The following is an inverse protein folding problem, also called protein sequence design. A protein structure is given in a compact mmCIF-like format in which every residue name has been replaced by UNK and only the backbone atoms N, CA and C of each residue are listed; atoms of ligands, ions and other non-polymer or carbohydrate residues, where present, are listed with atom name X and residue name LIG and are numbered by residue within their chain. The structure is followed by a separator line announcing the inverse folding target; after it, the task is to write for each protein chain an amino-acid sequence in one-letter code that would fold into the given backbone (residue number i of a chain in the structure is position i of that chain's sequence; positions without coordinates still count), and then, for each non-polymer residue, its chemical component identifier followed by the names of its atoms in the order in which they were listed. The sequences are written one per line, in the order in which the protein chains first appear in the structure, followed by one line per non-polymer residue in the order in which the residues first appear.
data_IF_160683377025
#
_entry.id   IF_160683377025
#
_cell.length_a   1.000
_cell.length_b   1.000
_cell.length_c   1.000
_cell.angle_alpha   90.00
_cell.angle_beta   90.00
_cell.angle_gamma   90.00
#
_symmetry.space_group_name_H-M   'P 1'
#
loop_
_entity.id
_entity.type
_entity.pdbx_description
1 polymer ?
#
# COMPACT_ATOMS: atom_id res chain seq x y z
N UNK A 1 29.83 11.89 2.90
CA UNK A 1 28.89 11.00 3.30
C UNK A 1 28.31 10.51 4.38
N UNK A 2 29.73 10.92 5.40
CA UNK A 2 29.30 10.97 7.02
C UNK A 2 28.71 12.19 7.41
N UNK A 3 28.87 13.08 6.99
CA UNK A 3 28.57 14.98 7.35
C UNK A 3 26.98 15.34 7.15
N UNK A 4 26.85 14.61 5.67
CA UNK A 4 25.64 15.23 5.49
C UNK A 4 24.62 14.40 5.87
N UNK A 5 25.00 13.15 6.57
CA UNK A 5 24.01 12.06 7.54
C UNK A 5 24.03 12.67 8.78
N UNK A 6 25.00 12.58 9.25
CA UNK A 6 24.65 13.67 10.51
C UNK A 6 23.28 15.09 10.34
N UNK A 7 24.16 15.97 9.71
CA UNK A 7 23.33 17.03 9.28
C UNK A 7 21.96 16.93 9.03
N UNK A 8 21.51 15.70 8.59
CA UNK A 8 20.19 14.74 8.00
C UNK A 8 19.20 14.66 9.06
N UNK A 9 20.21 13.68 9.99
CA UNK A 9 19.73 13.17 11.24
C UNK A 9 19.11 14.35 12.76
N UNK A 10 20.25 15.31 12.57
CA UNK A 10 19.86 15.88 13.13
C UNK A 10 18.59 17.03 12.75
N UNK A 11 18.57 17.49 11.59
CA UNK A 11 16.98 18.06 11.22
C UNK A 11 15.98 16.83 11.74
N UNK A 12 16.44 15.52 11.34
CA UNK A 12 14.80 14.70 11.59
C UNK A 12 14.63 14.96 13.04
N UNK A 13 15.71 15.27 14.10
CA UNK A 13 15.41 14.94 15.65
C UNK A 13 14.78 16.53 16.19
N UNK A 14 15.81 17.49 15.33
CA UNK A 14 14.70 18.69 15.65
C UNK A 14 13.27 18.64 15.37
N UNK A 15 12.86 18.46 13.84
CA UNK A 15 11.70 18.47 13.55
C UNK A 15 10.63 17.28 14.41
N UNK A 16 10.95 15.92 14.45
CA UNK A 16 10.89 15.25 15.81
C UNK A 16 10.13 15.73 17.13
N UNK A 17 11.52 16.68 17.52
CA UNK A 17 11.24 17.06 19.07
C UNK A 17 10.43 18.56 19.06
N UNK A 18 10.29 19.25 18.17
CA UNK A 18 9.95 20.35 18.07
C UNK A 18 8.15 20.50 17.53
N UNK A 19 7.91 19.07 16.98
CA UNK A 19 6.15 18.48 16.58
C UNK A 19 5.89 17.55 17.90
N UNK A 20 6.93 16.93 18.75
CA UNK A 20 6.35 16.21 19.75
C UNK A 20 6.13 14.76 19.40
N UNK A 21 6.22 14.23 17.77
CA UNK A 21 6.24 13.18 17.31
C UNK A 21 7.00 12.07 17.71
N UNK A 22 6.67 11.03 17.41
CA UNK A 22 7.86 9.55 17.33
C UNK A 22 8.43 9.65 16.49
N UNK A 23 9.61 9.45 16.47
CA UNK A 23 10.77 9.27 15.72
C UNK A 23 11.87 8.11 16.44
N UNK A 24 11.97 6.90 15.37
CA UNK A 24 12.85 5.93 15.68
C UNK A 24 13.96 5.62 14.70
N UNK A 25 14.90 5.15 15.10
CA UNK A 25 15.95 4.56 14.57
C UNK A 25 16.23 2.84 14.31
N UNK A 26 16.99 2.74 12.99
CA UNK A 26 17.17 0.82 13.34
C UNK A 26 16.20 0.09 13.29
N UNK A 27 14.96 0.54 12.66
CA UNK A 27 13.98 -0.20 12.05
C UNK A 27 14.54 -0.94 10.57
N UNK A 28 13.89 -2.40 10.42
CA UNK A 28 13.51 -2.83 8.92
C UNK A 28 12.83 -2.90 8.51
N UNK A 29 12.48 -2.84 7.08
CA UNK A 29 11.18 -3.56 6.62
C UNK A 29 10.96 -4.35 6.67
N UNK A 30 11.44 -5.53 6.79
CA UNK A 30 11.14 -6.87 7.76
C UNK A 30 10.22 -6.64 9.12
N UNK A 31 10.28 -5.95 9.70
CA UNK A 31 9.52 -5.45 10.93
C UNK A 31 7.81 -5.14 10.44
N UNK A 32 8.07 -4.18 9.16
CA UNK A 32 6.93 -3.11 8.90
C UNK A 32 6.33 -3.89 7.94
N UNK A 33 6.94 -4.99 6.74
CA UNK A 33 6.08 -5.62 6.05
C UNK A 33 5.71 -6.75 6.17
N UNK A 34 4.71 -6.87 5.04
CA UNK A 34 3.65 -8.46 5.51
C UNK A 34 4.91 -9.60 5.15
N UNK A 35 5.73 -9.15 4.22
CA UNK A 35 6.42 -10.16 3.33
C UNK A 35 7.28 -10.32 4.41
N UNK A 36 7.98 -9.69 5.24
CA UNK A 36 9.25 -9.68 6.31
C UNK A 36 10.39 -9.69 6.03
N UNK A 37 10.81 -9.32 4.64
CA UNK A 37 11.79 -9.29 4.42
C UNK A 37 12.46 -7.48 3.88
N UNK A 38 13.71 -6.91 3.78
CA UNK A 38 13.90 -6.03 3.51
C UNK A 38 15.12 -5.03 4.38
N UNK A 39 15.88 -4.31 4.14
CA UNK A 39 16.97 -3.46 4.92
C UNK A 39 16.61 -2.92 5.58
N UNK A 40 17.62 -2.28 6.73
CA UNK A 40 17.46 -1.37 7.25
C UNK A 40 17.25 0.39 7.37
N UNK A 41 16.69 0.83 7.77
CA UNK A 41 15.74 2.32 7.37
C UNK A 41 16.20 3.48 8.51
N UNK A 42 16.73 4.39 7.56
CA UNK A 42 17.49 5.50 8.78
C UNK A 42 16.39 6.02 9.73
N UNK A 43 15.24 6.81 9.43
CA UNK A 43 14.16 6.96 10.53
C UNK A 43 12.68 6.69 10.05
N UNK A 44 12.07 5.83 10.61
CA UNK A 44 10.61 6.14 10.87
C UNK A 44 10.38 6.61 11.90
N UNK A 45 9.20 7.91 11.21
CA UNK A 45 8.39 8.75 11.99
C UNK A 45 6.64 8.20 12.06
N UNK A 46 5.93 8.42 13.21
CA UNK A 46 5.00 7.90 13.37
C UNK A 46 4.04 8.95 13.79
N UNK A 47 3.27 9.72 13.04
CA UNK A 47 2.46 11.03 13.66
C UNK A 47 1.26 9.84 14.55
N UNK A 48 0.79 10.57 15.03
CA UNK A 48 -0.93 10.49 15.63
C UNK A 48 -2.03 10.87 14.76
N UNK A 49 -1.87 11.84 13.99
CA UNK A 49 -2.86 12.82 13.37
C UNK A 49 -2.61 13.43 12.40
N UNK A 50 -3.75 13.78 11.41
CA UNK A 50 -3.69 14.05 10.63
C UNK A 50 -2.73 15.54 10.16
N UNK A 51 -3.46 15.91 11.10
CA UNK A 51 -2.16 17.56 11.30
C UNK A 51 -0.92 17.12 11.35
N UNK A 52 -0.80 16.22 12.13
CA UNK A 52 1.16 16.11 12.51
C UNK A 52 1.81 15.58 11.53
N UNK A 53 0.80 14.69 10.34
CA UNK A 53 1.68 13.85 9.35
C UNK A 53 1.51 14.86 7.97
N UNK A 54 0.43 15.83 8.15
CA UNK A 54 0.86 17.21 7.03
C UNK A 54 2.14 17.97 7.89
N UNK A 55 2.16 18.17 8.97
CA UNK A 55 3.17 19.40 9.16
C UNK A 55 4.48 18.72 9.15
N UNK A 56 5.19 17.31 9.26
CA UNK A 56 6.23 16.87 9.46
C UNK A 56 6.52 16.72 7.40
N UNK A 57 5.74 16.16 7.15
CA UNK A 57 5.30 16.31 5.74
C UNK A 57 6.14 17.44 5.06
N UNK A 58 5.77 18.78 5.33
CA UNK A 58 5.91 20.17 4.63
C UNK A 58 7.11 20.39 5.67
N UNK A 59 7.51 19.88 6.46
CA UNK A 59 8.92 20.85 7.66
C UNK A 59 10.06 19.43 6.43
N UNK A 60 9.77 18.14 6.59
CA UNK A 60 10.76 17.25 5.43
C UNK A 60 10.87 18.24 4.04
N UNK A 61 10.12 18.44 3.46
CA UNK A 61 10.13 18.88 2.00
C UNK A 61 10.60 20.21 1.75
N UNK A 62 10.70 21.02 2.89
CA UNK A 62 11.21 22.41 3.29
C UNK A 62 13.16 21.88 3.33
N UNK A 63 13.14 21.18 4.24
CA UNK A 63 14.34 20.69 4.60
C UNK A 63 15.16 19.88 3.14
N UNK A 64 14.71 19.50 1.92
CA UNK A 64 14.90 18.47 1.10
C UNK A 64 15.25 16.89 1.63
N UNK A 65 14.13 17.01 2.54
CA UNK A 65 14.40 15.27 2.81
C UNK A 65 13.70 14.17 2.28
N UNK A 66 13.84 13.76 1.77
CA UNK A 66 12.79 12.31 0.73
C UNK A 66 12.51 11.66 2.06
N UNK A 67 11.19 11.16 1.75
CA UNK A 67 10.46 10.65 2.66
C UNK A 67 9.25 9.64 1.93
N UNK A 68 8.84 8.76 2.54
CA UNK A 68 7.66 7.32 2.26
C UNK A 68 6.99 7.33 2.88
N UNK A 69 5.14 7.42 2.97
CA UNK A 69 4.62 6.81 3.48
C UNK A 69 4.37 5.65 3.36
N UNK A 70 3.84 4.79 4.50
CA UNK A 70 3.43 3.42 4.67
C UNK A 70 2.80 3.44 5.59
N UNK A 71 1.66 2.63 5.00
CA UNK A 71 0.30 1.61 5.75
C UNK A 71 0.94 0.66 6.53
N UNK A 72 0.13 -0.47 6.60
CA UNK A 72 0.42 -1.74 7.03
C UNK A 72 1.21 -2.41 6.63
N UNK A 73 2.20 -2.10 5.33
CA UNK A 73 3.00 -2.57 4.53
C UNK A 73 2.89 -4.19 3.65
N UNK A 74 1.32 -4.04 3.37
CA UNK A 74 0.77 -5.25 2.87
C UNK A 74 1.03 -5.29 1.21
N UNK A 75 1.13 -4.45 0.49
CA UNK A 75 1.81 -4.63 -0.77
C UNK A 75 3.25 -3.73 -1.06
N UNK A 76 4.27 -4.10 -0.31
CA UNK A 76 5.58 -3.56 -0.57
C UNK A 76 6.70 -4.29 -0.73
N UNK A 77 7.34 -4.52 -1.53
CA UNK A 77 8.73 -5.47 -1.43
C UNK A 77 9.86 -4.35 -1.23
N UNK A 78 10.19 -4.27 -0.10
CA UNK A 78 11.30 -3.39 -0.04
C UNK A 78 12.87 -4.06 -0.36
N UNK A 79 13.81 -3.55 -1.06
CA UNK A 79 15.07 -4.68 -0.92
C UNK A 79 15.79 -4.58 0.20
N UNK A 80 16.96 -5.61 0.24
CA UNK A 80 17.56 -5.51 1.04
C UNK A 80 18.70 -5.26 1.85
N UNK A 81 18.93 -3.25 0.69
CA UNK A 81 19.96 -2.77 1.22
C UNK A 81 19.53 -1.93 2.34
N UNK A 82 20.15 -0.71 2.56
CA UNK A 82 19.80 0.04 4.03
C UNK A 82 19.42 1.74 3.04
N UNK A 83 18.09 1.56 3.35
CA UNK A 83 17.18 2.64 2.93
C UNK A 83 17.24 4.01 3.38
N UNK A 84 17.98 5.21 2.70
CA UNK A 84 18.47 6.23 3.28
C UNK A 84 17.30 7.45 3.11
N UNK A 85 16.09 7.22 3.25
CA UNK A 85 14.88 8.36 3.74
C UNK A 85 13.95 7.96 4.45
N UNK A 86 13.25 8.55 5.00
CA UNK A 86 12.36 9.08 6.06
C UNK A 86 11.11 7.52 5.70
N UNK A 87 11.18 7.13 6.69
CA UNK A 87 9.69 6.33 5.95
C UNK A 87 8.20 6.97 7.51
N UNK A 88 7.32 7.20 7.05
CA UNK A 88 6.30 8.03 7.36
C UNK A 88 5.10 6.74 7.77
N UNK A 89 5.29 6.04 8.94
CA UNK A 89 3.91 4.86 9.13
C UNK A 89 2.89 5.37 9.97
N UNK A 90 2.19 5.56 8.86
CA UNK A 90 0.44 6.35 9.23
C UNK A 90 -0.39 4.88 9.61
N UNK A 91 -0.05 3.51 10.02
CA UNK A 91 -0.39 2.49 10.52
C UNK A 91 -1.35 2.79 11.96
N UNK A 92 -0.39 3.21 12.84
CA UNK A 92 -0.20 4.17 13.96
C UNK A 92 -1.33 5.14 14.25
N UNK A 93 -1.57 5.79 13.41
CA UNK A 93 -2.06 7.15 13.26
C UNK A 93 -3.53 7.31 13.52
N UNK A 94 -4.16 7.62 14.95
CA UNK A 94 -5.15 7.04 15.43
C UNK A 94 -6.37 8.04 14.37
N UNK A 95 -6.99 7.65 13.94
CA UNK A 95 -8.16 8.15 13.47
C UNK A 95 -9.59 7.22 13.99
N UNK A 96 -10.50 7.83 14.21
CA UNK A 96 -11.84 6.96 14.37
C UNK A 96 -12.52 7.21 13.64
N UNK A 97 -13.30 6.55 13.01
CA UNK A 97 -14.14 6.24 11.73
C UNK A 97 -15.79 6.52 12.25
N UNK A 98 -16.12 8.18 11.64
CA UNK A 98 -17.31 8.91 11.69
C UNK A 98 -18.10 8.66 10.80
N UNK A 99 -19.58 8.50 11.32
CA UNK A 99 -20.85 8.10 10.67
C UNK A 99 -21.75 8.90 10.87
N UNK A 100 -22.18 9.82 9.68
CA UNK A 100 -22.97 10.25 9.87
C UNK A 100 -24.12 10.06 8.59
N UNK A 101 -25.16 9.89 9.14
CA UNK A 101 -26.13 8.83 7.95
C UNK A 101 -25.27 8.03 6.68
N UNK A 102 -25.34 8.32 5.36
CA UNK A 102 -24.64 7.59 4.50
C UNK A 102 -22.87 7.82 4.57
N UNK A 103 -22.82 9.00 4.77
CA UNK A 103 -21.08 9.22 5.06
C UNK A 103 -20.05 8.72 5.90
N UNK A 104 -19.32 8.27 5.51
CA UNK A 104 -18.00 7.70 6.48
C UNK A 104 -16.55 8.46 6.47
N UNK A 105 -16.27 9.29 7.38
CA UNK A 105 -15.29 9.85 7.44
C UNK A 105 -14.36 9.10 8.41
N UNK A 106 -13.05 8.60 7.43
CA UNK A 106 -11.67 7.68 8.48
C UNK A 106 -10.37 8.31 7.52
N UNK A 107 -9.88 7.76 8.96
CA UNK A 107 -8.29 8.12 8.70
C UNK A 107 -7.57 7.17 7.77
N UNK A 108 -6.51 7.78 6.93
CA UNK A 108 -5.71 6.77 6.22
C UNK A 108 -5.32 5.57 6.83
N UNK A 109 -4.73 6.00 7.97
CA UNK A 109 -4.36 5.07 9.11
C UNK A 109 -5.17 3.56 9.56
N UNK A 110 -6.26 4.00 9.16
CA UNK A 110 -7.41 3.13 9.64
C UNK A 110 -7.32 1.48 8.78
N UNK A 111 -7.51 0.40 9.47
CA UNK A 111 -7.51 -0.92 9.27
C UNK A 111 -8.43 -0.90 8.27
N UNK A 112 -8.48 -1.19 6.72
CA UNK A 112 -9.58 -1.40 6.08
C UNK A 112 -10.29 -2.75 6.35
N UNK A 113 -10.01 -3.85 6.36
CA UNK A 113 -11.04 -4.66 7.37
C UNK A 113 -11.64 -4.23 8.20
N UNK A 114 -10.94 -3.25 9.31
CA UNK A 114 -11.81 -3.03 10.46
C UNK A 114 -12.94 -2.13 10.35
N UNK A 115 -12.50 -0.92 8.64
CA UNK A 115 -13.46 -0.11 8.52
C UNK A 115 -14.91 -1.43 7.76
N UNK A 116 -14.65 -2.02 6.88
CA UNK A 116 -15.89 -2.71 6.24
C UNK A 116 -16.60 -3.54 7.64
N UNK A 117 -15.98 -3.76 9.00
CA UNK A 117 -16.75 -4.64 9.60
C UNK A 117 -17.98 -3.50 10.62
N UNK A 118 -17.36 -2.10 10.64
CA UNK A 118 -17.80 -1.13 11.51
C UNK A 118 -18.69 -0.41 10.73
N UNK A 119 -18.64 -0.57 9.25
CA UNK A 119 -19.97 0.54 8.43
C UNK A 119 -20.82 -0.85 8.28
N UNK A 120 -20.23 -1.71 7.61
CA UNK A 120 -21.34 -3.11 8.26
C UNK A 120 -22.60 -3.36 9.18
N UNK A 121 -21.52 -2.85 10.39
CA UNK A 121 -22.41 -2.69 11.82
C UNK A 121 -23.43 -1.47 12.00
N UNK A 122 -23.51 -0.94 11.05
CA UNK A 122 -23.86 0.99 11.38
C UNK A 122 -25.00 0.29 10.28
N UNK A 123 -24.94 -0.92 9.46
CA UNK A 123 -26.14 -0.89 8.16
C UNK A 123 -25.54 -0.16 6.76
N UNK A 124 -24.66 -0.21 6.48
CA UNK A 124 -23.90 0.54 5.45
C UNK A 124 -23.34 -0.31 4.85
N UNK A 125 -23.66 -0.22 3.38
CA UNK A 125 -23.28 -1.04 2.01
C UNK A 125 -22.40 -0.38 1.13
N UNK A 126 -21.70 -1.08 0.28
CA UNK A 126 -20.41 -0.85 -0.99
C UNK A 126 -19.24 -1.09 -1.03
N UNK A 127 -18.44 -1.32 0.68
CA UNK A 127 -17.28 -1.61 0.11
C UNK A 127 -17.49 -3.27 0.82
N UNK A 128 -18.04 -4.26 1.02
CA UNK A 128 -18.10 -5.82 1.56
C UNK A 128 -16.64 -6.12 1.05
N UNK A 129 -17.20 -6.68 -0.26
CA UNK A 129 -15.85 -7.12 -1.11
C UNK A 129 -14.37 -6.65 -0.53
N UNK A 130 -14.07 -5.68 0.00
CA UNK A 130 -13.12 -4.92 0.50
C UNK A 130 -12.33 -5.80 2.03
N UNK A 131 -13.12 -6.44 2.52
CA UNK A 131 -12.99 -6.96 4.16
C UNK A 131 -12.42 -7.94 4.29
N UNK A 132 -11.63 -8.03 2.86
CA UNK A 132 -10.69 -9.04 2.81
C UNK A 132 -9.16 -9.08 2.65
N UNK A 133 -9.25 -7.55 2.36
CA UNK A 133 -8.06 -7.24 1.73
C UNK A 133 -6.98 -6.74 2.75
N UNK A 134 -5.99 -7.13 3.37
CA UNK A 134 -4.93 -6.84 4.21
C UNK A 134 -4.82 -5.00 3.56
N UNK A 135 -4.61 -4.00 5.03
CA UNK A 135 -4.45 -2.62 4.63
C UNK A 135 -4.67 -1.91 5.15
N UNK A 136 -4.88 -0.85 5.13
CA UNK A 136 -5.07 0.35 5.55
C UNK A 136 -6.10 1.44 4.93
N UNK A 137 -6.77 2.23 5.14
CA UNK A 137 -7.85 2.72 3.99
C UNK A 137 -6.88 3.55 3.34
N UNK A 138 -5.54 4.47 3.76
CA UNK A 138 -4.40 5.23 2.55
C UNK A 138 -3.76 4.58 1.56
N UNK A 139 -3.31 3.40 1.82
CA UNK A 139 -3.02 2.32 0.67
C UNK A 139 -4.16 1.53 0.02
N UNK A 140 -5.00 1.57 0.29
CA UNK A 140 -6.31 1.27 -0.50
C UNK A 140 -6.54 2.04 -1.60
N UNK A 141 -6.88 3.78 -1.03
CA UNK A 141 -6.95 4.70 -1.95
C UNK A 141 -6.18 4.60 -3.02
N UNK A 142 -4.65 4.95 -2.65
CA UNK A 142 -3.91 5.19 -3.43
C UNK A 142 -3.53 3.96 -4.17
N UNK A 143 -3.97 2.78 -4.26
CA UNK A 143 -4.19 1.84 -5.99
C UNK A 143 -5.15 1.60 -5.94
N UNK A 144 -6.22 2.64 -5.45
CA UNK A 144 -7.56 2.07 -5.77
C UNK A 144 -7.94 0.37 -5.89
N UNK A 145 -7.84 0.08 -4.35
CA UNK A 145 -7.97 -1.28 -3.91
C UNK A 145 -9.66 -1.80 -4.23
N UNK A 146 -9.56 -3.07 -5.32
CA UNK A 146 -10.96 -3.34 -5.38
C UNK A 146 -11.26 -5.16 -5.20
N UNK A 147 -11.88 -5.70 -4.59
CA UNK A 147 -12.34 -7.14 -4.79
C UNK A 147 -13.58 -7.41 -4.29
N UNK A 148 -14.44 -8.34 -5.74
CA UNK A 148 -15.21 -9.14 -6.10
C UNK A 148 -16.30 -8.26 -6.17
N UNK A 149 -16.06 -7.00 -6.90
CA UNK A 149 -17.10 -6.19 -7.62
C UNK A 149 -16.94 -4.85 -6.88
N UNK A 150 -16.62 -4.85 -5.65
CA UNK A 150 -16.22 -3.89 -4.92
C UNK A 150 -15.07 -2.61 -5.24
N UNK A 151 -14.79 -1.29 -5.75
CA UNK A 151 -13.68 -0.57 -5.62
C UNK A 151 -14.21 0.39 -4.73
N UNK A 152 -12.80 0.81 -3.82
CA UNK A 152 -12.90 1.88 -2.77
C UNK A 152 -13.49 3.08 -3.75
N UNK A 153 -12.65 3.81 -4.83
CA UNK A 153 -13.09 4.75 -5.47
C UNK A 153 -14.63 4.95 -6.16
N UNK A 154 -15.32 4.31 -6.60
CA UNK A 154 -16.64 3.90 -6.41
C UNK A 154 -17.34 5.03 -5.48
N UNK A 155 -17.19 4.26 -3.90
CA UNK A 155 -17.76 5.15 -2.80
C UNK A 155 -16.75 6.26 -2.38
N UNK A 156 -16.05 6.73 -2.93
CA UNK A 156 -14.77 7.95 -2.54
C UNK A 156 -15.84 9.44 -3.00
N UNK A 157 -15.89 9.72 -1.77
CA UNK A 157 -16.69 11.14 -2.00
C UNK A 157 -15.43 12.29 -2.14
N UNK A 158 -14.76 12.22 -1.11
CA UNK A 158 -13.28 13.11 -1.07
C UNK A 158 -12.36 12.51 -0.18
N UNK A 159 -10.81 12.74 -0.48
CA UNK A 159 -10.09 12.68 -0.04
C UNK A 159 -9.19 13.78 0.42
N UNK A 160 -8.96 13.17 1.94
CA UNK A 160 -8.17 14.80 2.99
C UNK A 160 -6.30 14.22 1.93
N UNK A 161 -5.85 15.38 2.16
CA UNK A 161 -4.51 14.79 1.70
C UNK A 161 -3.36 15.87 2.48
N UNK A 162 -1.88 15.81 2.27
CA UNK A 162 -0.92 17.05 2.51
C UNK A 162 -0.75 18.24 1.71
N UNK A 163 -0.87 19.08 1.84
CA UNK A 163 -0.50 20.48 1.23
C UNK A 163 -0.16 21.19 2.57
N UNK A 164 1.22 21.95 1.92
CA UNK A 164 2.12 23.32 2.66
C UNK A 164 1.67 23.22 3.68
N UNK A 165 1.56 21.75 4.52
CA UNK A 165 1.30 21.97 6.12
C UNK A 165 0.15 21.56 6.76
N UNK A 166 -0.90 21.81 5.54
CA UNK A 166 -2.11 21.78 5.72
C UNK A 166 -2.99 20.73 5.52
N UNK A 167 -4.21 20.11 6.19
CA UNK A 167 -5.17 19.03 5.43
C UNK A 167 -5.84 19.71 4.78
N UNK A 168 -5.95 19.13 3.17
CA UNK A 168 -7.18 19.96 2.17
C UNK A 168 -8.00 19.10 1.96
N UNK A 169 -8.80 18.35 1.34
CA UNK A 169 -9.90 18.48 0.54
C UNK A 169 -9.80 18.37 -0.73
N UNK A 170 -9.40 16.93 -1.57
CA UNK A 170 -9.94 16.44 -2.80
C UNK A 170 -11.08 15.93 -2.88
N UNK A 171 -11.99 16.54 -3.82
CA UNK A 171 -13.50 16.25 -4.54
C UNK A 171 -12.79 14.51 -5.15
N UNK A 172 -13.72 13.34 -4.62
CA UNK A 172 -13.56 12.40 -5.36
C UNK A 172 -13.88 11.78 -7.12
N UNK A 173 -15.02 12.83 -7.40
CA UNK A 173 -14.90 12.99 -8.94
C UNK A 173 -14.08 13.87 -9.34
N UNK A 174 -12.67 14.60 -8.82
CA UNK A 174 -11.33 14.88 -9.58
C UNK A 174 -10.19 14.04 -9.59
N UNK A 175 -10.62 13.01 -8.41
CA UNK A 175 -9.02 11.87 -8.88
C UNK A 175 -9.77 10.93 -9.97
N UNK A 176 -8.89 10.15 -10.95
CA UNK A 176 -8.93 9.29 -11.82
C UNK A 176 -8.55 7.58 -11.06
N UNK A 177 -9.65 7.50 -11.18
CA UNK A 177 -9.84 5.65 -10.26
C UNK A 177 -9.44 5.05 -11.35
N UNK A 178 -8.32 4.18 -11.71
CA UNK A 178 -8.34 3.26 -12.45
C UNK A 178 -7.94 1.72 -11.82
N UNK A 179 -7.80 0.35 -12.48
CA UNK A 179 -7.68 -0.76 -12.13
C UNK A 179 -6.13 -0.69 -11.48
N UNK A 180 -6.20 -0.36 -10.10
CA UNK A 180 -4.75 -0.28 -9.19
C UNK A 180 -4.35 0.73 -9.53
N UNK A 181 -4.30 1.94 -9.77
CA UNK A 181 -4.19 2.61 -10.00
C UNK A 181 -4.85 4.18 -9.90
N UNK A 182 -4.47 5.26 -9.15
CA UNK A 182 -5.11 6.75 -9.24
C UNK A 182 -4.25 7.62 -10.35
N UNK A 183 -4.55 8.91 -9.64
CA UNK A 183 -3.94 10.21 -10.35
C UNK A 183 -3.17 10.91 -9.25
N UNK A 184 -3.16 10.28 -7.90
CA UNK A 184 -2.65 10.51 -6.64
C UNK A 184 -0.77 10.41 -7.22
N UNK A 185 0.07 11.59 -6.90
CA UNK A 185 1.50 11.61 -7.68
C UNK A 185 2.32 10.56 -6.02
N UNK A 186 3.50 10.60 -6.88
CA UNK A 186 4.88 10.48 -5.54
C UNK A 186 4.80 11.67 -4.53
N UNK A 187 4.60 12.22 -3.54
CA UNK A 187 5.14 13.26 -3.02
C UNK A 187 3.43 13.52 -2.22
N UNK A 188 2.59 12.92 -2.68
CA UNK A 188 1.36 13.22 -2.01
C UNK A 188 0.75 12.83 -1.04
N UNK A 189 0.76 12.88 0.20
CA UNK A 189 0.41 11.88 1.62
C UNK A 189 -1.09 12.20 1.40
N UNK A 190 -1.81 11.15 1.32
CA UNK A 190 -2.79 11.00 1.71
C UNK A 190 -3.15 9.99 2.86
N UNK A 191 -4.42 11.47 3.91
CA UNK A 191 -4.23 11.56 5.29
C UNK A 191 -5.59 10.75 5.63
N UNK A 192 -6.54 10.61 4.86
CA UNK A 192 -8.01 10.35 5.12
C UNK A 192 -8.90 10.42 4.27
N UNK A 193 -10.19 10.17 4.15
CA UNK A 193 -11.32 10.02 3.39
C UNK A 193 -12.57 10.61 3.91
N UNK A 194 -13.71 10.72 3.07
CA UNK A 194 -14.84 10.84 3.38
C UNK A 194 -15.69 9.32 1.70
N UNK A 195 -16.32 8.38 3.04
CA UNK A 195 -16.99 7.61 1.62
C UNK A 195 -18.38 8.12 1.77
N UNK A 196 -18.88 7.58 0.72
CA UNK A 196 -20.38 7.46 0.43
C UNK A 196 -20.67 6.33 0.47
N UNK A 197 -22.21 5.54 1.66
CA UNK A 197 -21.97 4.67 1.43
C UNK A 197 -23.44 4.45 1.12
N UNK A 198 -24.52 3.09 1.30
CA UNK A 198 -25.86 3.03 1.40
C UNK A 198 -26.21 2.07 2.47
N UNK A 199 -27.64 2.21 2.66
CA UNK A 199 -27.96 1.79 4.04
C UNK A 199 -28.42 0.37 3.26
N UNK A 200 -28.70 -0.51 3.75
CA UNK A 200 -29.08 -2.09 3.30
C UNK A 200 -29.05 -2.81 4.55
N UNK A 201 -29.79 -4.06 4.04
CA UNK A 201 -30.38 -4.70 4.93
C UNK A 201 -29.10 -5.35 5.52
N UNK A 202 -29.02 -5.78 7.10
CA UNK A 202 -27.80 -5.80 7.61
C UNK A 202 -27.40 -7.50 7.78
N UNK A 203 -28.29 -8.34 7.10
CA UNK A 203 -28.20 -9.97 6.97
C UNK A 203 -28.19 -10.39 5.51
N UNK A 204 -28.50 -9.15 4.36
CA UNK A 204 -27.62 -8.99 3.38
C UNK A 204 -26.13 -8.28 3.29
N UNK A 205 -25.97 -7.39 3.84
CA UNK A 205 -24.50 -6.88 4.11
C UNK A 205 -23.32 -8.25 4.47
N UNK A 206 -23.86 -8.88 5.88
CA UNK A 206 -23.28 -9.81 6.63
C UNK A 206 -22.98 -11.19 5.71
N UNK A 207 -24.40 -11.35 4.41
CA UNK A 207 -24.11 -12.50 3.53
C UNK A 207 -23.56 -12.21 2.83
N UNK A 208 -22.79 -11.05 2.19
CA UNK A 208 -22.01 -10.44 1.45
C UNK A 208 -20.63 -10.55 1.86
N UNK A 209 -20.24 -9.84 2.80
CA UNK A 209 -19.04 -9.81 3.67
C UNK A 209 -18.54 -11.82 3.61
N UNK A 210 -19.50 -12.64 3.92
CA UNK A 210 -19.41 -13.51 4.35
C UNK A 210 -18.65 -15.00 3.38
N UNK A 211 -19.57 -14.19 2.45
CA UNK A 211 -19.23 -14.76 0.87
C UNK A 211 -17.76 -14.26 0.37
N UNK A 212 -17.49 -13.25 0.19
CA UNK A 212 -16.23 -12.97 0.13
C UNK A 212 -14.72 -13.59 0.68
N UNK A 213 -14.97 -13.32 2.36
CA UNK A 213 -14.54 -14.24 2.94
C UNK A 213 -14.17 -15.56 2.86
N UNK A 214 -15.20 -16.12 2.48
CA UNK A 214 -15.07 -17.28 1.93
C UNK A 214 -14.09 -17.61 0.74
N UNK A 215 -14.47 -17.19 -0.40
CA UNK A 215 -13.90 -17.58 -1.66
C UNK A 215 -12.56 -16.99 -1.36
N UNK A 216 -12.12 -15.84 -0.94
CA UNK A 216 -11.17 -15.55 -0.82
C UNK A 216 -10.35 -16.35 0.06
N UNK A 217 -10.91 -17.21 1.10
CA UNK A 217 -9.81 -17.98 2.23
C UNK A 217 -9.59 -19.35 1.61
N UNK A 218 -10.79 -19.58 -0.09
CA UNK A 218 -10.48 -20.80 -0.43
C UNK A 218 -9.51 -20.97 -1.71
N UNK A 219 -9.19 -19.33 -1.98
CA UNK A 219 -8.51 -18.74 -3.36
C UNK A 219 -6.57 -19.09 -3.10
N UNK A 220 -6.70 -17.82 -1.20
CA UNK A 220 -5.48 -16.97 -1.21
C UNK A 220 -4.81 -18.18 -0.12
N UNK A 221 -3.31 -17.37 0.09
CA UNK A 221 -2.18 -18.13 0.87
C UNK A 221 -2.68 -17.09 2.66
N UNK A 222 -3.70 -17.85 3.56
CA UNK A 222 -4.11 -17.06 4.26
C UNK A 222 -2.75 -17.71 5.63
N UNK A 223 -2.73 -16.29 6.14
CA UNK A 223 -1.47 -16.33 7.37
C UNK A 223 -0.01 -16.53 6.69
N UNK A 224 0.71 -16.57 5.49
CA UNK A 224 1.79 -16.70 4.70
C UNK A 224 2.15 -15.11 4.84
N UNK A 225 3.69 -15.17 4.81
CA UNK A 225 4.53 -13.58 4.75
C UNK A 225 4.27 -13.80 2.90
N UNK A 226 3.78 -12.27 2.44
CA UNK A 226 3.51 -12.14 1.46
C UNK A 226 2.26 -10.70 1.34
N UNK A 227 2.90 -9.97 -0.36
CA UNK A 227 2.38 -8.79 -0.32
C UNK A 227 1.14 -8.94 -1.10
N UNK A 228 0.30 -9.70 -1.57
CA UNK A 228 -1.05 -10.29 -1.82
C UNK A 228 -0.42 -10.70 -3.23
N UNK A 229 -0.78 -10.27 -4.46
CA UNK A 229 -1.08 -10.40 -5.78
C UNK A 229 0.50 -9.68 -6.38
N UNK A 230 1.27 -10.39 -6.77
CA UNK A 230 2.62 -9.72 -7.31
C UNK A 230 2.57 -9.22 -8.52
N UNK A 231 1.91 -9.17 -9.52
CA UNK A 231 1.86 -8.90 -11.00
C UNK A 231 -0.10 -7.94 -11.15
N UNK A 232 -0.37 -7.73 -11.77
CA UNK A 232 -1.75 -7.06 -12.22
C UNK A 232 -2.02 -8.02 -13.01
N UNK A 233 -3.43 -7.82 -13.51
CA UNK A 233 -4.33 -9.48 -14.81
C UNK A 233 -3.71 -8.13 -15.90
N UNK A 234 -3.13 -9.05 -16.73
CA UNK A 234 -3.17 -7.73 -18.20
C UNK A 234 -4.36 -7.65 -18.77
N UNK A 235 -4.45 -6.20 -19.26
CA UNK A 235 -5.79 -6.06 -19.71
C UNK A 235 -6.06 -6.62 -20.86
N UNK A 236 -5.20 -7.09 -22.08
CA UNK A 236 -5.85 -7.90 -22.95
C UNK A 236 -6.14 -9.56 -22.90
N UNK A 237 -5.76 -9.93 -21.41
CA UNK A 237 -6.03 -11.79 -21.57
C UNK A 237 -7.39 -11.38 -20.40
N UNK A 238 -7.92 -12.59 -20.96
CA UNK A 238 -9.54 -12.71 -20.16
C UNK A 238 -9.38 -13.86 -19.21
N UNK A 239 -8.09 -14.25 -18.80
CA UNK A 239 -7.84 -15.10 -17.65
C UNK A 239 -6.73 -14.09 -16.92
N UNK A 240 -7.09 -13.83 -15.53
CA UNK A 240 -6.27 -13.61 -14.42
C UNK A 240 -4.40 -14.18 -14.36
N UNK A 241 -3.41 -13.58 -14.00
CA UNK A 241 -2.28 -13.91 -14.10
C UNK A 241 -1.92 -15.06 -13.28
N UNK A 242 -2.69 -15.25 -11.90
CA UNK A 242 -2.68 -16.05 -11.25
C UNK A 242 -3.06 -17.30 -11.91
N UNK A 243 -4.07 -17.83 -12.89
CA UNK A 243 -4.25 -18.71 -13.99
C UNK A 243 -3.16 -18.64 -14.61
N UNK A 244 -2.77 -17.54 -15.62
CA UNK A 244 -1.38 -17.95 -16.13
C UNK A 244 -0.52 -18.67 -15.57
N UNK A 245 -0.27 -18.12 -14.62
CA UNK A 245 1.37 -18.61 -13.66
C UNK A 245 1.09 -20.15 -13.26
N UNK A 246 -0.11 -20.74 -13.38
CA UNK A 246 -1.01 -22.33 -12.74
C UNK A 246 -0.85 -22.77 -13.64
N UNK A 247 -0.82 -22.43 -15.09
CA UNK A 247 -0.72 -23.24 -16.17
C UNK A 247 -0.05 -23.83 -16.83
N UNK A 248 1.05 -22.94 -16.20
CA UNK A 248 2.75 -22.52 -16.74
C UNK A 248 3.25 -23.89 -15.80
N UNK A 249 3.09 -24.32 -15.11
CA UNK A 249 3.38 -25.10 -13.62
C UNK A 249 3.98 -24.54 -12.85
N UNK A 250 3.66 -23.14 -12.47
CA UNK A 250 5.27 -22.38 -11.42
C UNK A 250 4.53 -22.79 -9.72
N UNK A 251 3.76 -23.16 -9.80
CA UNK A 251 3.05 -23.58 -7.81
C UNK A 251 4.06 -24.66 -7.24
N UNK A 252 5.25 -24.05 -6.74
CA UNK A 252 5.59 -24.48 -5.39
C UNK A 252 7.23 -24.13 -5.93
N UNK A 253 7.07 -23.51 -7.22
CA UNK A 253 9.10 -23.03 -7.86
C UNK A 253 9.08 -22.32 -6.79
N UNK A 254 10.34 -22.36 -6.70
CA UNK A 254 11.03 -21.78 -5.44
C UNK A 254 12.96 -21.11 -5.96
N UNK A 255 13.14 -20.17 -5.36
CA UNK A 255 14.49 -19.06 -5.06
C UNK A 255 14.48 -19.15 -4.11
N UNK A 256 15.73 -19.70 -3.63
CA UNK A 256 16.38 -19.01 -1.89
C UNK A 256 14.82 -19.30 -1.15
N UNK A 257 15.10 -18.29 0.33
CA UNK A 257 13.71 -18.14 0.81
C UNK A 257 12.62 -17.52 0.13
N UNK A 258 12.05 -17.74 -0.96
CA UNK A 258 10.93 -17.28 -2.13
C UNK A 258 10.58 -18.49 -2.74
N UNK A 259 9.05 -18.29 -2.52
CA UNK A 259 8.07 -19.77 -3.12
C UNK A 259 6.92 -18.63 -3.89
N UNK A 260 6.57 -19.63 -5.05
CA UNK A 260 5.29 -19.42 -5.37
C UNK A 260 4.15 -20.14 -4.70
N UNK A 261 3.22 -19.54 -4.18
CA UNK A 261 2.44 -20.03 -3.28
C UNK A 261 1.56 -21.17 -3.82
N UNK A 262 1.32 -22.38 -3.47
CA UNK A 262 1.01 -23.64 -4.32
C UNK A 262 -0.68 -23.65 -3.82
N UNK A 263 -0.80 -22.45 -3.52
CA UNK A 263 -2.61 -22.19 -3.33
C UNK A 263 -3.09 -21.27 -4.50
N UNK A 264 -2.46 -20.29 -4.51
CA UNK A 264 -2.57 -18.94 -5.61
C UNK A 264 -1.30 -18.95 -6.20
N UNK A 265 -0.94 -19.09 -7.29
CA UNK A 265 0.28 -18.95 -8.56
C UNK A 265 1.21 -17.31 -8.84
N UNK A 266 -0.49 -16.74 -8.31
CA UNK A 266 0.57 -14.87 -8.57
C UNK A 266 0.65 -14.42 -7.12
N UNK A 267 1.00 -15.45 -6.02
CA UNK A 267 1.19 -14.95 -4.62
C UNK A 267 2.79 -15.49 -4.40
N UNK A 268 3.77 -14.77 -4.17
CA UNK A 268 4.94 -15.37 -3.93
C UNK A 268 5.18 -14.95 -2.48
N UNK A 269 5.53 -16.10 -1.43
CA UNK A 269 5.67 -16.36 -0.63
C UNK A 269 6.85 -16.29 0.16
N UNK A 270 6.98 -15.87 1.09
CA UNK A 270 8.76 -15.85 1.82
C UNK A 270 8.79 -16.76 3.01
N UNK A 271 9.85 -17.60 3.69
CA UNK A 271 9.72 -18.48 4.23
C UNK A 271 11.12 -18.77 5.26
N UNK A 272 11.24 -19.08 5.99
CA UNK A 272 12.67 -18.96 7.37
C UNK A 272 12.43 -17.99 7.87
N UNK A 273 13.68 -17.61 8.40
CA UNK A 273 13.73 -16.65 9.59
C UNK A 273 15.34 -15.49 8.74
N UNK A 274 15.84 -15.98 8.07
CA UNK A 274 16.66 -15.37 7.13
C UNK A 274 16.12 -15.30 5.64
N UNK A 275 15.15 -14.49 5.20
CA UNK A 275 14.08 -13.91 4.18
C UNK A 275 15.07 -13.00 3.26
N UNK A 276 14.72 -13.29 2.24
CA UNK A 276 15.79 -12.52 2.15
C UNK A 276 14.60 -11.65 0.57
N UNK A 277 14.39 -10.24 0.36
CA UNK A 277 13.66 -9.59 -1.01
C UNK A 277 14.55 -9.55 -1.91
N UNK A 278 15.89 -9.93 -2.49
CA UNK A 278 16.11 -10.77 -3.54
C UNK A 278 16.01 -12.07 -4.19
N UNK A 279 15.62 -12.72 -3.35
CA UNK A 279 15.04 -14.18 -3.24
C UNK A 279 13.72 -13.93 -3.76
N UNK A 280 12.60 -12.97 -3.70
CA UNK A 280 11.17 -12.77 -4.01
C UNK A 280 11.39 -11.93 -5.72
N UNK A 281 12.14 -10.89 -5.47
CA UNK A 281 12.43 -10.32 -6.59
C UNK A 281 13.02 -10.95 -7.87
N UNK A 282 14.19 -12.21 -7.51
CA UNK A 282 14.40 -12.98 -8.19
C UNK A 282 13.44 -14.13 -9.16
N UNK A 283 12.49 -14.23 -7.93
CA UNK A 283 11.61 -15.76 -8.65
C UNK A 283 10.83 -14.78 -9.28
N UNK A 284 9.88 -13.73 -8.97
CA UNK A 284 8.84 -12.81 -10.03
C UNK A 284 9.71 -12.17 -11.42
N UNK A 285 11.06 -11.89 -11.30
CA UNK A 285 11.84 -11.50 -12.70
C UNK A 285 11.77 -13.20 -13.42
N UNK A 286 12.04 -14.33 -12.99
CA UNK A 286 11.88 -15.72 -13.41
C UNK A 286 10.61 -15.83 -13.88
N UNK A 287 9.59 -15.54 -13.39
CA UNK A 287 8.10 -15.61 -13.83
C UNK A 287 7.53 -14.85 -14.89
N UNK A 288 8.05 -13.30 -14.99
CA UNK A 288 7.70 -12.55 -15.76
C UNK A 288 8.39 -13.06 -17.33
N UNK A 289 9.83 -13.25 -17.58
CA UNK A 289 10.63 -14.33 -18.55
C UNK A 289 9.48 -15.20 -19.13
N UNK A 290 9.50 -16.07 -18.42
CA UNK A 290 8.74 -17.13 -18.47
C UNK A 290 7.79 -17.05 -19.20
N UNK A 291 6.83 -15.82 -18.52
CA UNK A 291 5.24 -15.69 -19.15
C UNK A 291 5.39 -14.67 -20.57
N UNK A 292 6.46 -13.79 -20.77
CA UNK A 292 6.55 -13.64 -21.57
C UNK A 292 7.26 -14.41 -22.75
N UNK A 293 8.23 -15.42 -22.54
CA UNK A 293 8.42 -16.02 -23.45
C UNK A 293 7.78 -17.01 -24.01
N UNK A 294 6.96 -17.92 -23.32
CA UNK A 294 5.85 -18.63 -23.87
C UNK A 294 4.08 -18.50 -23.78
N UNK A 295 3.78 -16.81 -23.35
CA UNK A 295 2.95 -16.64 -23.62
C UNK A 295 2.76 -15.33 -24.82
N UNK A 296 3.64 -14.55 -24.19
CA UNK A 296 3.84 -13.01 -25.25
C UNK A 296 3.18 -12.35 -24.34
N UNK A 297 3.50 -12.46 -23.03
CA UNK A 297 2.40 -11.36 -22.22
C UNK A 297 3.44 -10.59 -21.10
N UNK A 298 3.24 -9.29 -21.73
CA UNK A 298 4.32 -8.36 -20.36
C UNK A 298 3.57 -8.16 -18.98
N UNK A 299 4.07 -8.71 -18.20
CA UNK A 299 3.86 -9.20 -16.73
C UNK A 299 3.81 -7.73 -16.05
N UNK A 300 2.80 -6.77 -15.37
CA UNK A 300 3.06 -5.56 -14.84
C UNK A 300 3.39 -5.74 -13.20
N UNK A 301 4.25 -5.11 -12.02
CA UNK A 301 4.30 -5.10 -10.74
C UNK A 301 3.07 -4.80 -10.63
N UNK A 302 2.11 -5.36 -9.44
CA UNK A 302 1.08 -5.19 -8.43
C UNK A 302 1.76 -4.21 -7.25
N UNK A 303 2.64 -5.33 -6.76
CA UNK A 303 3.39 -4.87 -5.33
C UNK A 303 4.55 -3.87 -6.04
N UNK A 304 4.24 -2.85 -4.91
CA UNK A 304 5.41 -1.88 -4.68
C UNK A 304 6.60 -2.04 -4.24
N UNK A 305 7.76 -1.64 -6.00
CA UNK A 305 9.04 -2.13 -5.34
C UNK A 305 9.83 -0.88 -4.99
N UNK A 306 9.78 -1.17 -3.83
CA UNK A 306 10.82 -0.02 -2.94
C UNK A 306 12.68 -0.24 -2.96
N UNK A 307 13.24 0.79 -4.02
CA UNK A 307 14.64 0.94 -4.05
C UNK A 307 15.24 1.50 -2.95
N UNK A 308 16.29 0.88 -2.01
CA UNK A 308 17.71 1.40 -1.78
C UNK A 308 18.43 2.97 -2.22
N UNK A 309 18.37 2.68 -3.53
CA UNK A 309 19.18 3.71 -4.61
C UNK A 309 18.13 4.37 -5.22
N UNK A 310 16.79 4.48 -5.11
CA UNK A 310 16.36 5.56 -6.06
C UNK A 310 16.33 7.02 -5.25
N UNK A 311 17.06 7.74 -6.07
CA UNK A 311 17.19 9.33 -5.28
C UNK A 311 15.75 9.73 -5.20
N UNK A 312 15.37 10.03 -4.29
CA UNK A 312 13.75 9.91 -3.39
C UNK A 312 14.18 11.87 -3.24
N UNK A 313 14.44 12.15 -4.63
CA UNK A 313 13.86 13.52 -4.69
C UNK A 313 12.61 13.66 -5.64
N UNK A 314 11.61 14.22 -4.52
CA UNK A 314 10.41 14.65 -5.55
C UNK A 314 10.58 16.05 -5.16
N UNK A 315 11.11 16.67 -6.63
CA UNK A 315 11.08 17.35 -7.28
C UNK A 315 10.00 17.42 -8.16
N UNK A 316 9.10 18.70 -7.88
CA UNK A 316 7.87 18.76 -8.87
C UNK A 316 8.02 19.18 -9.96
N UNK A 317 9.61 19.46 -10.45
CA UNK A 317 9.87 19.94 -11.42
C UNK A 317 10.07 18.99 -12.86
N UNK A 318 10.03 16.99 -12.40
CA UNK A 318 10.42 16.20 -13.43
C UNK A 318 8.94 15.93 -13.92
N UNK A 319 7.92 16.63 -13.48
CA UNK A 319 6.70 16.06 -14.11
C UNK A 319 6.32 16.78 -15.81
N UNK A 320 7.13 17.60 -15.61
CA UNK A 320 6.71 18.36 -17.29
C UNK A 320 7.84 17.91 -18.47
N UNK A 321 8.60 17.05 -18.05
CA UNK A 321 9.29 16.64 -19.32
C UNK A 321 9.19 15.27 -20.07
N UNK A 322 8.03 14.44 -19.43
CA UNK A 322 7.26 13.69 -20.16
C UNK A 322 6.22 13.50 -21.12
N UNK A 323 5.90 14.79 -21.45
CA UNK A 323 4.55 15.49 -22.46
C UNK A 323 5.00 15.86 -23.58
N UNK A 324 6.30 15.70 -24.05
CA UNK A 324 6.62 15.80 -25.05
C UNK A 324 7.88 14.38 -25.88
N UNK A 325 7.11 13.03 -26.13
CA UNK A 325 7.52 12.19 -26.84
C UNK A 325 6.28 11.13 -26.93
#
# INVERSE_FOLDING_TARGET
MDNDRLERDSVVEEIAARLGVHAERGKRFAELTSLRVGGAIDWVITPQTEEEAAAIVHELDKAGIGWRPLGSGSNVLADDADHHYIVLNLSDMKGEVHIDGELVSVSAGYSLPRLCIDVARAGLSGIEGLGGIPGTVGGALWMNAGAFGDEIGTVTEKVRVAREGKVVEVPGESIEWNYRHTSFREGELLLGATLRLKHDDAEQIKARMEDAKSRRLATQPHGARSAGCFFKNPPASTIGTGKIIDEMGMKGQRRGSAVVSPKHANFIVTEGENARAEDALALAEEIRERVRREQGIELEYEVELWRANTETRMNADDADQRKEG
#
